data_IF_265619016758
#
_entry.id   IF_265619016758
#
_cell.length_a   1.000
_cell.length_b   1.000
_cell.length_c   1.000
_cell.angle_alpha   90.00
_cell.angle_beta   90.00
_cell.angle_gamma   90.00
#
_symmetry.space_group_name_H-M   'P 1'
#
loop_
_entity.id
_entity.type
_entity.pdbx_description
1 polymer ?
#
# COMPACT_ATOMS: atom_id res chain seq x y z
N UNK A 1 25.77 -13.81 4.09
CA UNK A 1 25.47 -12.60 3.61
C UNK A 1 25.71 -11.73 4.99
N UNK A 2 26.51 -10.50 5.50
CA UNK A 2 26.51 -9.95 6.22
C UNK A 2 25.46 -8.60 6.21
N UNK A 3 24.42 -8.73 7.19
CA UNK A 3 23.31 -8.07 6.60
C UNK A 3 24.02 -6.52 7.56
N UNK A 4 24.16 -5.60 6.90
CA UNK A 4 24.55 -4.26 7.04
C UNK A 4 23.94 -3.88 8.82
N UNK A 5 24.67 -3.38 9.88
CA UNK A 5 24.33 -3.09 10.92
C UNK A 5 23.41 -1.87 10.79
N UNK A 6 21.92 -1.84 11.51
CA UNK A 6 21.22 -1.24 11.00
C UNK A 6 21.45 0.14 11.67
N UNK A 7 21.69 1.08 10.70
CA UNK A 7 22.64 2.30 11.23
C UNK A 7 21.80 3.64 12.95
N UNK A 8 20.07 3.25 12.74
CA UNK A 8 19.18 3.71 13.35
C UNK A 8 18.29 2.72 14.22
N UNK A 9 17.88 3.02 15.92
CA UNK A 9 17.76 2.16 16.54
C UNK A 9 16.14 2.61 16.31
N UNK A 10 15.37 2.39 15.34
CA UNK A 10 14.18 2.62 15.02
C UNK A 10 13.33 1.04 14.19
N UNK A 11 12.52 0.37 15.06
CA UNK A 11 11.73 -0.82 14.93
C UNK A 11 10.15 -0.78 15.08
N UNK A 12 9.63 -1.60 14.72
CA UNK A 12 8.55 -2.06 15.45
C UNK A 12 8.75 -3.03 16.82
N UNK A 13 8.22 -2.64 18.19
CA UNK A 13 8.28 -3.50 19.20
C UNK A 13 7.09 -4.57 19.28
N UNK A 14 7.04 -5.08 20.13
CA UNK A 14 6.37 -6.55 19.79
C UNK A 14 4.69 -6.68 20.15
N UNK A 15 4.55 -5.14 20.99
CA UNK A 15 3.00 -4.80 20.92
C UNK A 15 2.71 -4.02 19.27
N UNK A 16 3.06 -4.13 18.19
CA UNK A 16 3.40 -3.18 17.07
C UNK A 16 2.82 -1.76 17.12
N UNK A 17 4.52 -1.22 17.42
CA UNK A 17 4.51 0.32 17.97
C UNK A 17 5.57 0.54 17.48
N UNK A 18 5.73 1.63 16.74
CA UNK A 18 6.90 1.83 16.12
C UNK A 18 7.76 2.92 17.55
N UNK A 19 8.73 2.58 17.61
CA UNK A 19 10.00 2.93 18.10
C UNK A 19 10.56 3.76 17.36
N UNK A 20 10.92 4.90 17.32
CA UNK A 20 11.63 5.96 16.49
C UNK A 20 13.18 6.16 17.23
N UNK A 21 14.21 6.00 16.55
CA UNK A 21 15.50 6.21 16.70
C UNK A 21 15.18 8.27 16.79
N UNK A 22 15.82 9.16 17.82
CA UNK A 22 15.65 10.51 17.47
C UNK A 22 16.50 10.91 16.14
N UNK A 23 17.40 10.49 16.15
CA UNK A 23 18.15 10.36 15.34
C UNK A 23 17.86 9.87 13.86
N UNK A 24 17.23 9.24 13.74
CA UNK A 24 16.56 8.44 12.26
C UNK A 24 15.97 9.93 11.53
N UNK A 25 16.36 10.53 10.83
CA UNK A 25 15.85 11.42 9.47
C UNK A 25 15.04 10.95 8.41
N UNK A 26 15.31 9.94 8.51
CA UNK A 26 14.23 8.86 7.19
C UNK A 26 12.62 9.48 7.31
N UNK A 27 11.76 9.67 6.36
CA UNK A 27 10.91 10.22 5.88
C UNK A 27 9.87 9.20 6.63
N UNK A 28 9.04 9.34 6.72
CA UNK A 28 7.77 7.87 6.43
C UNK A 28 7.22 7.26 7.95
N UNK A 29 8.36 7.57 8.95
CA UNK A 29 8.35 7.14 10.05
C UNK A 29 7.88 7.66 11.25
N UNK A 30 6.62 8.43 10.89
CA UNK A 30 5.66 9.19 12.31
C UNK A 30 4.60 8.42 12.37
N UNK A 31 4.19 8.86 13.69
CA UNK A 31 3.00 7.65 14.85
C UNK A 31 2.01 8.63 14.99
N UNK A 32 1.02 7.70 15.22
CA UNK A 32 -0.04 8.49 16.37
C UNK A 32 -0.33 8.42 17.37
N UNK A 33 -1.37 8.78 18.31
CA UNK A 33 -1.29 9.07 19.82
C UNK A 33 -0.77 7.43 20.10
N UNK A 34 -0.83 6.32 19.41
CA UNK A 34 -0.82 4.60 20.09
C UNK A 34 0.17 4.53 19.32
N UNK A 35 0.92 5.24 19.00
CA UNK A 35 2.78 4.85 18.52
C UNK A 35 2.28 4.01 17.17
N UNK A 36 1.08 4.11 16.78
CA UNK A 36 1.20 3.61 15.23
C UNK A 36 1.88 4.42 13.93
N UNK A 37 2.58 3.33 13.03
CA UNK A 37 2.96 4.21 12.25
C UNK A 37 1.42 4.39 11.23
N UNK A 38 1.74 5.92 11.08
CA UNK A 38 0.51 6.56 9.90
C UNK A 38 1.26 7.50 8.81
N UNK A 39 2.56 7.30 8.48
CA UNK A 39 2.70 8.26 7.34
C UNK A 39 3.34 6.97 6.21
N UNK A 40 2.97 7.54 5.61
CA UNK A 40 3.37 6.81 4.16
C UNK A 40 3.97 8.20 3.03
N UNK A 41 4.41 7.64 1.76
CA UNK A 41 4.44 8.67 0.87
C UNK A 41 3.39 8.90 0.41
N UNK A 42 2.96 9.76 -0.56
CA UNK A 42 1.75 10.35 -1.19
C UNK A 42 1.66 9.28 -2.90
N UNK A 43 0.41 9.07 -3.06
CA UNK A 43 0.16 8.74 -4.54
C UNK A 43 1.09 9.18 -5.34
N UNK A 44 1.31 8.73 -6.43
CA UNK A 44 2.08 10.02 -8.02
C UNK A 44 0.86 10.43 -8.60
N UNK A 45 0.78 11.67 -8.66
CA UNK A 45 -0.11 12.20 -9.56
C UNK A 45 0.00 12.02 -11.11
N UNK A 46 -1.06 11.76 -11.34
CA UNK A 46 -0.65 12.24 -13.31
C UNK A 46 0.08 13.49 -13.70
N UNK A 47 0.84 12.88 -14.41
CA UNK A 47 1.60 14.24 -15.75
C UNK A 47 1.40 14.06 -16.93
N UNK A 48 1.66 15.10 -17.95
CA UNK A 48 1.66 14.59 -19.33
C UNK A 48 3.01 13.46 -18.92
N UNK A 49 3.75 13.61 -18.67
CA UNK A 49 5.36 13.02 -18.72
C UNK A 49 5.02 11.33 -18.13
N UNK A 50 3.96 10.83 -17.18
CA UNK A 50 4.09 10.04 -16.36
C UNK A 50 2.67 9.87 -15.81
N UNK A 51 2.15 8.44 -15.79
CA UNK A 51 1.16 8.40 -15.11
C UNK A 51 0.75 8.34 -13.64
N UNK A 52 -0.11 8.77 -13.31
CA UNK A 52 -0.40 8.37 -11.76
C UNK A 52 -1.01 7.38 -11.25
N UNK A 53 -0.58 7.00 -9.55
CA UNK A 53 -0.63 5.68 -9.37
C UNK A 53 -1.92 4.84 -9.24
N UNK A 54 -3.23 6.01 -9.33
CA UNK A 54 -4.42 5.60 -8.91
C UNK A 54 -5.12 5.69 -10.35
N UNK A 55 -4.89 6.34 -11.52
CA UNK A 55 -5.25 6.09 -12.69
C UNK A 55 -4.15 5.42 -12.94
N UNK A 56 -3.41 4.83 -13.39
CA UNK A 56 -2.77 3.46 -14.07
C UNK A 56 -3.26 1.95 -13.37
N UNK A 57 -3.09 2.74 -11.60
CA UNK A 57 -4.36 0.82 -11.34
C UNK A 57 -5.29 0.72 -11.90
N UNK A 58 -6.17 1.84 -12.05
CA UNK A 58 -7.88 1.47 -12.95
C UNK A 58 -7.29 1.80 -14.16
N UNK A 59 -6.54 1.56 -14.93
CA UNK A 59 -6.41 1.61 -16.42
C UNK A 59 -6.09 -0.23 -16.74
N UNK A 60 -5.32 -0.78 -15.23
CA UNK A 60 -4.57 -2.28 -15.55
C UNK A 60 -5.78 -2.68 -15.19
N UNK A 61 -6.25 -2.31 -14.23
CA UNK A 61 -7.82 -3.59 -13.83
C UNK A 61 -8.56 -3.52 -14.76
N UNK A 62 -8.86 -2.69 -15.64
CA UNK A 62 -9.50 -2.57 -17.04
C UNK A 62 -9.07 -3.07 -18.08
N UNK A 63 -7.68 -2.77 -18.33
CA UNK A 63 -7.15 -3.27 -19.38
C UNK A 63 -7.54 -4.82 -19.19
N UNK A 64 -7.03 -5.65 -18.44
CA UNK A 64 -6.69 -6.83 -17.58
C UNK A 64 -8.67 -7.36 -17.76
N UNK A 65 -9.20 -6.95 -17.84
CA UNK A 65 -10.65 -7.31 -17.74
C UNK A 65 -11.46 -7.60 -19.18
N UNK A 66 -11.85 -8.91 -19.70
CA UNK A 66 -12.34 -8.96 -20.80
C UNK A 66 -13.56 -8.59 -21.54
N UNK A 67 -14.25 -7.57 -20.13
CA UNK A 67 -15.02 -6.50 -21.09
C UNK A 67 -14.70 -5.70 -20.35
N UNK A 68 -13.83 -5.23 -20.28
CA UNK A 68 -13.29 -3.94 -20.13
C UNK A 68 -13.82 -2.98 -18.48
N UNK A 69 -14.72 -4.02 -17.69
CA UNK A 69 -15.87 -3.89 -16.58
C UNK A 69 -14.52 -4.26 -15.52
N UNK A 70 -13.86 -2.89 -14.35
CA UNK A 70 -13.64 -3.46 -13.05
C UNK A 70 -14.17 -3.72 -12.13
N UNK A 71 -14.06 -4.86 -11.52
CA UNK A 71 -14.69 -5.37 -10.30
C UNK A 71 -13.82 -5.40 -9.42
N UNK A 72 -14.20 -5.85 -8.30
CA UNK A 72 -13.94 -5.74 -6.55
C UNK A 72 -13.34 -7.22 -7.21
N UNK A 73 -11.72 -7.50 -6.30
CA UNK A 73 -11.29 -9.36 -6.62
C UNK A 73 -11.77 -9.88 -5.50
N UNK A 74 -12.45 -9.36 -4.55
CA UNK A 74 -13.26 -10.40 -3.38
C UNK A 74 -14.51 -10.56 -3.40
N UNK A 75 -15.63 -10.03 -4.25
CA UNK A 75 -16.85 -10.05 -4.72
C UNK A 75 -17.29 -9.96 -6.08
N UNK A 76 -16.55 -10.27 -6.86
CA UNK A 76 -16.44 -9.42 -8.57
C UNK A 76 -17.96 -8.97 -8.66
N UNK A 77 -17.99 -7.73 -8.10
CA UNK A 77 -18.99 -6.81 -8.14
C UNK A 77 -18.51 -5.40 -8.88
N UNK A 78 -19.09 -5.20 -9.94
CA UNK A 78 -18.69 -4.25 -10.75
C UNK A 78 -18.23 -2.66 -9.96
N UNK A 79 -17.49 -2.33 -10.08
CA UNK A 79 -17.05 -0.79 -9.38
C UNK A 79 -17.36 0.61 -10.75
N UNK A 80 -18.57 1.07 -10.30
CA UNK A 80 -18.52 1.94 -10.91
C UNK A 80 -17.73 3.45 -10.76
N UNK A 81 -16.43 3.76 -11.42
CA UNK A 81 -15.73 4.94 -11.32
C UNK A 81 -15.25 5.00 -12.61
N UNK A 82 -14.77 6.33 -13.16
CA UNK A 82 -13.98 7.00 -14.03
C UNK A 82 -13.00 7.51 -13.45
N UNK A 83 -11.99 7.79 -14.45
CA UNK A 83 -10.60 8.83 -14.14
C UNK A 83 -11.20 9.98 -14.42
N UNK A 84 -10.94 10.65 -13.02
CA UNK A 84 -10.82 12.46 -12.92
C UNK A 84 -12.45 12.60 -11.98
N UNK A 85 -13.32 11.17 -11.54
CA UNK A 85 -14.33 11.56 -10.43
C UNK A 85 -13.89 10.59 -9.08
N UNK A 86 -14.11 11.66 -7.66
CA UNK A 86 -13.17 11.61 -7.16
C UNK A 86 -13.62 9.80 -6.30
N UNK A 87 -12.35 9.17 -5.81
CA UNK A 87 -12.77 7.92 -5.40
C UNK A 87 -12.87 7.92 -4.11
N UNK A 88 -13.67 8.69 -2.96
CA UNK A 88 -13.61 8.14 -1.83
C UNK A 88 -14.91 7.82 -1.68
N UNK A 89 -14.73 6.71 -0.84
CA UNK A 89 -16.32 5.56 -0.69
C UNK A 89 -16.49 4.99 -1.79
N UNK A 90 -15.64 4.99 -2.86
CA UNK A 90 -16.34 3.98 -4.16
C UNK A 90 -15.37 2.71 -3.97
N UNK A 91 -13.99 2.94 -3.55
CA UNK A 91 -13.08 2.06 -3.82
C UNK A 91 -11.95 2.75 -3.35
N UNK A 92 -11.12 1.16 -2.89
CA UNK A 92 -9.95 1.72 -2.29
C UNK A 92 -8.41 0.75 -2.93
N UNK A 93 -7.47 1.49 -2.38
CA UNK A 93 -6.18 1.02 -3.51
C UNK A 93 -5.63 -0.35 -2.48
N UNK A 94 -6.53 -1.29 -2.95
CA UNK A 94 -6.13 -2.60 -2.12
C UNK A 94 -4.73 -3.36 -2.58
N UNK A 95 -3.82 -3.29 -1.95
CA UNK A 95 -2.40 -4.15 -1.89
C UNK A 95 -2.74 -5.64 -2.75
N UNK A 96 -1.98 -6.22 -3.17
CA UNK A 96 -1.74 -7.39 -3.79
C UNK A 96 -1.32 -7.76 -2.43
N UNK A 97 -1.18 -9.66 -2.41
CA UNK A 97 -1.23 -10.44 -1.07
C UNK A 97 0.21 -10.67 -1.06
N UNK A 98 1.17 -10.25 -2.23
CA UNK A 98 2.44 -10.14 -2.19
C UNK A 98 3.10 -8.92 -1.97
N UNK A 99 2.15 -8.07 -2.03
CA UNK A 99 2.31 -6.67 -1.44
C UNK A 99 1.49 -5.75 -0.96
N UNK A 100 1.55 -6.33 0.40
CA UNK A 100 1.28 -5.67 1.96
C UNK A 100 1.98 -4.96 2.35
N UNK A 101 1.28 -3.76 2.37
CA UNK A 101 1.84 -2.46 3.12
C UNK A 101 2.58 -2.63 4.41
N UNK A 102 2.09 -3.53 4.94
CA UNK A 102 2.73 -4.25 6.76
C UNK A 102 4.28 -4.81 6.43
N UNK A 103 4.14 -5.49 5.69
CA UNK A 103 5.63 -5.80 5.91
C UNK A 103 6.52 -5.71 4.61
N UNK A 104 5.80 -4.26 3.78
CA UNK A 104 7.02 -3.80 3.14
C UNK A 104 7.56 -2.41 3.62
N UNK A 105 6.48 -2.32 4.86
CA UNK A 105 6.72 -1.10 6.03
C UNK A 105 7.90 -1.27 7.20
N UNK A 106 7.37 -2.67 7.34
CA UNK A 106 8.90 -3.43 8.09
C UNK A 106 10.31 -3.35 7.35
N UNK A 107 10.55 -3.89 6.44
CA UNK A 107 11.01 -3.83 6.07
C UNK A 107 11.97 -2.58 5.52
N UNK A 108 11.15 -1.45 5.49
CA UNK A 108 11.61 -0.11 5.49
C UNK A 108 12.15 0.44 6.85
N UNK A 109 11.37 0.27 7.56
CA UNK A 109 11.45 0.64 9.23
C UNK A 109 13.14 -0.38 9.40
N UNK A 110 13.10 -1.43 9.27
CA UNK A 110 14.22 -2.36 9.50
C UNK A 110 15.27 -2.16 8.78
N UNK A 111 15.65 -0.71 8.25
CA UNK A 111 16.66 -0.65 6.82
C UNK A 111 16.76 -1.73 5.95
N UNK A 112 16.08 -2.65 5.47
CA UNK A 112 16.34 -3.42 4.63
C UNK A 112 15.85 -2.80 2.98
N UNK A 113 15.47 -1.66 3.28
CA UNK A 113 15.38 -0.67 2.25
C UNK A 113 15.10 0.62 2.55
N UNK A 114 15.65 1.69 1.68
CA UNK A 114 15.52 2.90 1.37
C UNK A 114 14.24 3.69 1.29
N UNK A 115 14.51 5.20 1.33
CA UNK A 115 13.49 6.00 1.45
C UNK A 115 12.26 6.04 0.22
N UNK A 116 13.92 5.75 -1.14
CA UNK A 116 13.40 5.92 -2.04
C UNK A 116 12.69 4.52 -3.26
N UNK A 117 13.40 3.35 -2.43
CA UNK A 117 12.43 2.11 -2.84
C UNK A 117 11.24 2.35 -2.42
N UNK A 118 11.25 2.40 -0.92
CA UNK A 118 9.88 2.41 -0.30
C UNK A 118 8.93 3.13 -1.37
N UNK A 119 9.29 4.60 -1.16
CA UNK A 119 8.43 5.23 -2.27
C UNK A 119 8.62 5.24 -3.46
N UNK A 120 8.85 4.55 -4.43
CA UNK A 120 8.91 3.72 -5.89
C UNK A 120 8.12 2.79 -5.60
N UNK A 121 8.16 1.91 -4.33
CA UNK A 121 7.00 0.55 -4.63
C UNK A 121 5.73 0.95 -4.11
N UNK A 122 5.77 2.26 -2.85
CA UNK A 122 4.54 2.85 -2.60
C UNK A 122 3.78 3.55 -3.80
N UNK A 123 4.61 3.82 -5.19
CA UNK A 123 3.81 4.56 -6.30
C UNK A 123 3.77 3.67 -7.26
N UNK A 124 4.31 2.31 -7.46
CA UNK A 124 3.96 1.34 -8.29
C UNK A 124 2.51 0.98 -8.58
N UNK A 125 1.79 1.21 -9.59
CA UNK A 125 0.51 1.21 -9.83
C UNK A 125 0.21 -0.65 -9.34
N UNK A 126 1.48 -1.62 -9.94
CA UNK A 126 1.44 -3.12 -9.88
C UNK A 126 1.18 -3.41 -8.97
N UNK A 127 1.72 -2.72 -7.36
CA UNK A 127 1.01 -3.36 -6.38
C UNK A 127 -0.43 -3.44 -5.89
N UNK A 128 -1.16 -2.58 -6.84
CA UNK A 128 -2.60 -2.41 -6.36
C UNK A 128 -3.72 -3.19 -7.30
N UNK A 129 -4.81 -3.48 -6.29
CA UNK A 129 -6.05 -3.82 -7.19
C UNK A 129 -7.23 -2.62 -7.30
N UNK A 130 -8.00 -2.48 -7.73
CA UNK A 130 -9.68 -1.69 -7.15
C UNK A 130 -10.11 -2.19 -6.21
N UNK A 131 -10.52 -2.02 -5.22
CA UNK A 131 -11.47 -2.97 -3.97
C UNK A 131 -12.50 -1.94 -3.58
N UNK A 132 -13.51 -2.52 -3.58
CA UNK A 132 -14.80 -1.65 -3.30
C UNK A 132 -14.50 -1.21 -1.84
N UNK A 133 -14.77 -0.37 -1.49
CA UNK A 133 -14.69 0.41 -0.38
C UNK A 133 -15.08 -0.18 0.95
N UNK A 134 -16.47 -0.80 0.72
CA UNK A 134 -17.08 -1.65 1.66
C UNK A 134 -16.84 -3.42 2.31
N UNK A 135 -16.01 -4.09 0.91
CA UNK A 135 -15.18 -5.00 1.33
C UNK A 135 -13.39 -4.97 1.86
N UNK A 136 -13.15 -4.05 1.23
CA UNK A 136 -11.32 -3.57 2.57
C UNK A 136 -12.17 -3.33 3.41
N UNK A 137 -13.14 -2.49 3.76
CA UNK A 137 -13.68 -2.35 5.33
C UNK A 137 -13.93 -3.91 6.05
N UNK A 138 -14.57 -4.31 5.23
CA UNK A 138 -15.03 -5.96 5.57
C UNK A 138 -13.30 -6.76 5.65
N UNK A 139 -12.50 -6.40 5.54
CA UNK A 139 -11.20 -6.98 5.07
C UNK A 139 -11.45 -8.41 4.56
N UNK A 140 -12.16 -8.37 3.52
CA UNK A 140 -12.63 -9.58 2.64
C UNK A 140 -11.60 -10.55 1.63
N UNK A 141 -11.06 -9.16 0.97
CA UNK A 141 -9.22 -9.34 0.32
C UNK A 141 -8.67 -9.68 1.52
N UNK A 142 -8.03 -9.92 2.44
CA UNK A 142 -7.26 -10.26 3.72
C UNK A 142 -7.67 -11.59 4.34
N UNK A 143 -8.26 -12.05 3.95
CA UNK A 143 -8.47 -13.76 4.41
C UNK A 143 -8.40 -14.62 4.09
N UNK A 144 -7.02 -14.53 2.87
CA UNK A 144 -6.56 -15.46 2.94
C UNK A 144 -4.56 -16.41 2.72
N UNK A 145 -5.31 -16.10 4.47
CA UNK A 145 -4.24 -16.43 4.90
C UNK A 145 -4.31 -18.07 4.88
N UNK A 146 -3.75 -19.35 4.06
CA UNK A 146 -3.86 -21.07 3.88
C UNK A 146 -3.48 -21.44 5.10
N UNK A 147 -3.28 -20.59 6.49
CA UNK A 147 -2.38 -21.51 7.69
C UNK A 147 -2.90 -21.40 8.76
N UNK A 148 -4.50 -21.30 9.14
CA UNK A 148 -5.14 -21.80 9.80
C UNK A 148 -6.49 -22.59 10.09
N UNK A 149 -5.63 -23.88 9.58
CA UNK A 149 -7.24 -25.21 9.49
C UNK A 149 -5.87 -26.54 10.31
#
# INVERSE_FOLDING_TARGET
>A
MKLDPRKYATYIDREGRLVVDPKDPRPYLKMDKNRKPISRPSYRKETKEHPGTVEETWRRAQSDSPDGIVRDPATNTPIEWEIGQPRNKVWDMGHLPEQQYRTVHQQYIEQDMTPEEFREWFQDPKNYTPELYSSNRARMGENTDPEEE
#
